data_IF_121264602929
#
_entry.id   IF_121264602929
#
_cell.length_a   1.000
_cell.length_b   1.000
_cell.length_c   1.000
_cell.angle_alpha   90.00
_cell.angle_beta   90.00
_cell.angle_gamma   90.00
#
_symmetry.space_group_name_H-M   'P 1'
#
loop_
_entity.id
_entity.type
_entity.pdbx_description
1 polymer ?
#
# COMPACT_ATOMS: atom_id res chain seq x y z
N UNK A 1 -8.79 45.49 -21.96
CA UNK A 1 -7.93 45.47 -21.35
C UNK A 1 -8.23 44.50 -20.37
N UNK A 2 -9.45 43.94 -19.91
CA UNK A 2 -9.76 42.72 -18.43
C UNK A 2 -9.34 41.96 -19.22
N UNK A 3 -9.09 41.26 -20.16
CA UNK A 3 -9.31 39.61 -20.30
C UNK A 3 -7.43 39.30 -20.21
N UNK A 4 -6.68 40.16 -20.53
CA UNK A 4 -5.25 40.23 -20.54
C UNK A 4 -4.64 39.74 -19.27
N UNK A 5 -5.68 41.41 -18.29
CA UNK A 5 -5.06 41.10 -16.71
C UNK A 5 -5.34 39.40 -16.21
N UNK A 6 -6.62 39.30 -16.27
CA UNK A 6 -7.69 38.11 -15.99
C UNK A 6 -6.39 36.73 -15.88
N UNK A 7 -6.56 36.52 -17.73
CA UNK A 7 -5.42 34.98 -18.15
C UNK A 7 -3.47 35.22 -17.42
N UNK A 8 -3.35 36.79 -17.08
CA UNK A 8 -1.91 36.85 -16.29
C UNK A 8 -1.97 36.32 -14.87
N UNK A 9 -3.53 36.78 -14.07
CA UNK A 9 -3.12 36.33 -12.67
C UNK A 9 -3.19 35.02 -12.38
N UNK A 10 -4.59 34.36 -13.20
CA UNK A 10 -4.83 33.14 -13.73
C UNK A 10 -3.20 31.92 -14.02
N UNK A 11 -3.03 32.48 -14.75
CA UNK A 11 -1.28 31.89 -14.56
C UNK A 11 -0.19 32.04 -13.48
N UNK A 12 0.16 32.89 -13.09
CA UNK A 12 0.63 33.16 -11.90
C UNK A 12 0.13 32.23 -10.37
N UNK A 13 -1.19 32.16 -10.36
CA UNK A 13 -1.80 31.45 -9.32
C UNK A 13 -1.76 30.10 -9.77
N UNK A 14 -1.99 29.91 -11.02
CA UNK A 14 -1.59 28.23 -11.46
C UNK A 14 -0.13 27.48 -11.24
N UNK A 15 0.76 28.49 -11.10
CA UNK A 15 2.17 28.74 -11.45
C UNK A 15 2.70 28.18 -10.03
N UNK A 16 1.59 29.07 -8.95
CA UNK A 16 2.18 28.77 -7.49
C UNK A 16 1.58 27.67 -7.25
N UNK A 17 0.36 27.08 -7.50
CA UNK A 17 -0.61 25.93 -7.25
C UNK A 17 0.43 24.84 -7.27
N UNK A 18 0.54 24.30 -8.63
CA UNK A 18 0.95 23.51 -8.95
C UNK A 18 1.83 22.47 -8.32
N UNK A 19 3.09 23.12 -7.77
CA UNK A 19 3.87 22.34 -6.98
C UNK A 19 3.15 21.64 -5.57
N UNK A 20 2.30 22.77 -5.29
CA UNK A 20 1.62 22.57 -3.89
C UNK A 20 0.71 20.75 -3.94
N UNK A 21 -0.21 20.98 -4.89
CA UNK A 21 -1.03 20.21 -5.20
C UNK A 21 0.11 19.34 -5.63
N UNK A 22 0.60 18.67 -6.71
CA UNK A 22 1.78 17.78 -7.06
C UNK A 22 2.12 17.11 -5.35
N UNK A 23 2.80 17.59 -4.34
CA UNK A 23 3.26 17.38 -2.98
C UNK A 23 1.89 16.67 -2.32
N UNK A 24 1.21 17.72 -2.74
CA UNK A 24 -0.36 16.81 -1.64
C UNK A 24 -0.39 15.15 -2.33
N UNK A 25 -0.50 14.99 -3.57
CA UNK A 25 -1.09 13.90 -4.44
C UNK A 25 0.17 12.75 -3.89
N UNK A 26 1.35 13.28 -3.79
CA UNK A 26 2.32 12.38 -3.93
C UNK A 26 2.30 11.68 -2.26
N UNK A 27 2.02 12.79 -1.12
CA UNK A 27 1.89 12.11 -0.06
C UNK A 27 0.52 11.81 0.09
N UNK A 28 -0.58 11.76 -0.48
CA UNK A 28 -1.68 11.04 -0.08
C UNK A 28 -1.78 10.38 -0.54
N UNK A 29 -1.00 9.84 -1.69
CA UNK A 29 -0.64 8.39 -2.33
C UNK A 29 0.19 7.22 -1.68
N UNK A 30 1.61 7.98 -0.92
CA UNK A 30 2.47 7.29 -0.01
C UNK A 30 1.23 7.06 1.12
N UNK A 31 0.49 7.70 1.94
CA UNK A 31 0.23 7.38 3.10
C UNK A 31 -1.00 6.40 2.55
N UNK A 32 -1.81 5.85 1.79
CA UNK A 32 -2.27 4.80 0.63
C UNK A 32 -2.01 3.82 0.87
N UNK A 33 -0.60 3.69 0.53
CA UNK A 33 0.57 2.48 0.24
C UNK A 33 0.83 2.00 1.74
N UNK A 34 0.92 3.17 2.62
CA UNK A 34 1.43 2.61 4.32
C UNK A 34 0.11 1.64 4.38
N UNK A 35 -1.21 2.84 4.60
CA UNK A 35 -2.10 2.11 5.31
C UNK A 35 -2.84 0.78 4.56
N UNK A 36 -2.49 0.56 3.29
CA UNK A 36 -2.57 -1.08 2.48
C UNK A 36 -1.86 -1.85 3.21
N UNK A 37 -0.31 -1.58 3.45
CA UNK A 37 0.44 -2.45 4.02
C UNK A 37 0.09 -2.40 5.77
N UNK A 38 -0.22 -1.90 6.00
CA UNK A 38 -0.74 -1.78 7.14
C UNK A 38 -1.95 -2.83 7.44
N UNK A 39 -3.07 -2.51 6.61
CA UNK A 39 -4.34 -3.90 6.72
C UNK A 39 -3.46 -4.89 6.41
N UNK A 40 -2.77 -5.57 5.35
CA UNK A 40 -1.99 -6.49 5.45
C UNK A 40 -1.10 -6.93 6.80
N UNK A 41 -1.06 -6.23 6.86
CA UNK A 41 -0.02 -6.75 8.40
C UNK A 41 -1.36 -6.83 9.58
N UNK A 42 -2.16 -6.19 9.10
CA UNK A 42 -3.11 -6.82 10.57
C UNK A 42 -3.99 -8.29 10.01
N UNK A 43 -4.33 -8.03 8.55
CA UNK A 43 -4.68 -9.20 8.22
C UNK A 43 -3.66 -10.86 8.62
N UNK A 44 -2.69 -10.70 8.40
CA UNK A 44 -1.62 -11.50 9.13
C UNK A 44 -2.09 -11.85 10.42
N UNK A 45 -2.03 -10.92 11.18
CA UNK A 45 -2.02 -10.85 12.48
C UNK A 45 -3.68 -11.83 13.00
N UNK A 46 -4.65 -11.67 12.29
CA UNK A 46 -5.89 -12.04 12.64
C UNK A 46 -6.23 -13.31 11.67
N UNK A 47 -5.18 -13.45 10.45
CA UNK A 47 -5.11 -15.34 9.71
C UNK A 47 -4.47 -15.96 11.01
N UNK A 48 -3.53 -15.76 11.99
CA UNK A 48 -2.77 -16.15 13.08
C UNK A 48 -3.65 -16.41 14.21
N UNK A 49 -4.54 -15.78 14.38
CA UNK A 49 -5.47 -15.55 15.40
C UNK A 49 -6.40 -16.48 15.18
N UNK A 50 -7.10 -16.45 14.00
CA UNK A 50 -8.07 -16.96 13.57
C UNK A 50 -7.91 -18.74 13.44
N UNK A 51 -7.02 -19.44 13.01
CA UNK A 51 -5.93 -20.31 12.83
C UNK A 51 -5.15 -21.07 13.75
N UNK A 52 -5.01 -20.16 14.58
CA UNK A 52 -3.59 -20.58 15.64
C UNK A 52 -2.37 -20.74 15.14
N UNK A 53 -1.71 -20.53 15.81
CA UNK A 53 -0.20 -20.37 15.45
C UNK A 53 0.67 -20.96 15.00
N UNK A 54 0.23 -22.32 15.36
CA UNK A 54 1.11 -23.64 14.47
C UNK A 54 0.76 -24.18 12.76
N UNK A 55 -0.68 -23.75 12.90
CA UNK A 55 -1.57 -24.67 11.35
C UNK A 55 -0.66 -23.17 11.08
N UNK A 56 -1.45 -21.82 11.58
CA UNK A 56 -0.72 -20.80 10.24
C UNK A 56 0.44 -20.78 9.82
N UNK A 57 1.78 -20.71 10.63
CA UNK A 57 2.88 -20.98 10.08
C UNK A 57 2.35 -22.04 9.08
N UNK A 58 2.24 -23.19 9.82
CA UNK A 58 2.41 -24.98 8.94
C UNK A 58 1.63 -24.29 7.23
N UNK A 59 0.56 -23.90 7.03
CA UNK A 59 -0.27 -23.41 5.97
C UNK A 59 0.71 -22.67 5.27
N UNK A 60 0.57 -21.49 6.11
CA UNK A 60 1.67 -20.32 5.08
C UNK A 60 3.25 -20.91 5.16
N UNK A 61 3.80 -21.48 5.00
CA UNK A 61 5.10 -22.08 5.05
C UNK A 61 4.67 -23.24 3.31
N UNK A 62 3.19 -23.16 3.28
CA UNK A 62 3.17 -24.12 1.85
C UNK A 62 2.95 -23.18 0.56
N UNK A 63 2.60 -21.74 1.06
CA UNK A 63 2.58 -20.72 0.31
C UNK A 63 3.80 -20.39 -0.39
N UNK A 64 4.14 -19.97 -1.48
CA UNK A 64 5.42 -20.28 -2.39
C UNK A 64 5.53 -18.54 -2.78
N UNK A 65 4.28 -18.53 -2.98
CA UNK A 65 4.48 -16.70 -3.46
C UNK A 65 3.43 -15.53 -2.67
N UNK A 66 3.80 -14.23 -3.48
CA UNK A 66 3.29 -13.52 -3.08
C UNK A 66 1.33 -13.13 -2.82
N UNK A 67 0.90 -13.62 -4.35
CA UNK A 67 -0.30 -13.72 -4.65
C UNK A 67 -1.03 -14.82 -4.20
N UNK A 68 -0.69 -15.54 -3.49
CA UNK A 68 -0.94 -17.27 -3.13
C UNK A 68 -1.15 -16.44 -1.34
N UNK A 69 -0.14 -16.07 -0.61
CA UNK A 69 -0.51 -15.32 0.26
C UNK A 69 -1.27 -14.42 0.70
N UNK A 70 -1.17 -13.55 -0.39
CA UNK A 70 -3.12 -12.73 -0.43
C UNK A 70 -3.76 -12.90 -0.63
N UNK A 71 -3.69 -14.24 -1.41
CA UNK A 71 -5.40 -14.90 -1.39
C UNK A 71 -5.99 -15.74 0.06
N UNK A 72 -4.83 -16.11 0.71
CA UNK A 72 -5.39 -16.33 2.74
C UNK A 72 -5.37 -15.62 3.11
N UNK A 73 -5.03 -14.28 2.92
CA UNK A 73 -5.43 -12.72 3.49
C UNK A 73 -6.15 -12.06 3.53
N UNK A 74 -7.11 -12.33 1.90
CA UNK A 74 -7.98 -11.49 1.44
C UNK A 74 -9.57 -12.15 2.18
N UNK A 75 -9.49 -12.96 2.79
CA UNK A 75 -10.61 -13.00 3.62
C UNK A 75 -10.80 -12.39 4.97
N UNK A 76 -9.75 -11.14 5.27
CA UNK A 76 -9.32 -10.60 6.25
C UNK A 76 -9.18 -9.46 6.08
N UNK A 77 -9.25 -9.32 4.52
CA UNK A 77 -8.77 -7.63 4.26
C UNK A 77 -10.50 -6.73 3.85
N UNK A 78 -10.65 -5.85 3.99
CA UNK A 78 -11.53 -5.29 4.05
C UNK A 78 -11.88 -4.26 2.26
N UNK A 79 -12.51 -5.25 1.13
CA UNK A 79 -12.57 -4.75 -0.25
C UNK A 79 -11.14 -4.82 -0.79
N UNK A 80 -10.41 -6.14 -0.46
CA UNK A 80 -9.84 -6.99 -1.35
C UNK A 80 -10.03 -7.26 -2.65
N UNK A 81 -9.52 -6.98 -4.02
CA UNK A 81 -9.48 -7.27 -5.43
C UNK A 81 -9.14 -8.53 -5.51
N UNK A 82 -9.15 -9.05 -6.51
CA UNK A 82 -8.36 -10.59 -6.86
C UNK A 82 -7.36 -10.98 -6.67
N UNK A 83 -6.69 -10.03 -7.44
CA UNK A 83 -5.67 -9.97 -7.84
C UNK A 83 -4.25 -8.95 -6.92
N UNK A 84 -3.19 -9.38 -6.34
CA UNK A 84 -2.64 -8.66 -5.47
C UNK A 84 -2.26 -7.48 -6.01
N UNK A 85 -1.54 -7.21 -7.57
CA UNK A 85 -1.45 -6.49 -8.53
C UNK A 85 -2.15 -5.02 -8.33
N UNK A 86 -3.63 -5.55 -8.39
CA UNK A 86 -4.72 -4.77 -8.18
C UNK A 86 -4.68 -3.47 -6.76
N UNK A 87 -4.48 -4.74 -5.66
CA UNK A 87 -4.16 -4.04 -4.29
C UNK A 87 -2.88 -2.95 -4.17
N UNK A 88 -2.31 -3.18 -5.18
CA UNK A 88 -1.04 -2.08 -4.77
C UNK A 88 -1.03 -0.98 -5.42
N UNK A 89 -1.02 0.51 -4.39
CA UNK A 89 -0.91 1.36 -5.38
C UNK A 89 0.15 1.65 -6.19
N UNK A 90 -0.39 2.60 -7.47
CA UNK A 90 0.77 2.77 -8.80
C UNK A 90 2.18 3.24 -7.93
N UNK A 91 2.96 2.81 -8.44
CA UNK A 91 4.89 2.79 -7.99
C UNK A 91 4.66 2.65 -6.65
N UNK A 92 4.04 1.49 -6.07
CA UNK A 92 4.66 0.90 -4.85
C UNK A 92 4.50 -0.50 -5.18
N UNK A 93 5.03 -0.74 -4.14
CA UNK A 93 5.08 -2.67 -4.09
C UNK A 93 4.90 -2.95 -2.28
N UNK A 94 4.72 -4.16 -2.30
CA UNK A 94 3.87 -4.40 -0.74
C UNK A 94 4.80 -5.68 -0.84
N UNK A 95 5.24 -6.01 0.46
CA UNK A 95 6.37 -7.43 0.42
C UNK A 95 5.39 -7.89 1.98
N UNK A 96 5.34 -9.32 1.31
CA UNK A 96 4.22 -9.85 2.05
C UNK A 96 4.87 -10.61 2.85
N UNK A 97 5.11 -10.73 4.66
CA UNK A 97 6.40 -11.68 5.00
C UNK A 97 6.63 -13.40 4.48
N UNK A 98 7.75 -13.54 4.45
CA UNK A 98 7.91 -15.31 3.94
C UNK A 98 7.86 -16.18 5.24
N UNK A 99 8.02 -15.71 6.62
CA UNK A 99 8.30 -16.23 7.25
C UNK A 99 7.38 -15.87 8.69
N UNK A 100 6.35 -16.21 9.22
CA UNK A 100 5.36 -15.85 10.28
C UNK A 100 6.35 -16.27 12.09
N UNK A 101 7.18 -17.12 11.93
CA UNK A 101 8.08 -17.13 13.51
C UNK A 101 8.95 -16.15 13.22
N UNK A 102 9.06 -15.17 12.52
CA UNK A 102 9.98 -13.82 12.54
C UNK A 102 8.70 -13.40 12.68
N UNK A 103 8.40 -11.94 13.30
CA UNK A 103 6.94 -11.30 13.66
C UNK A 103 8.13 -10.10 12.61
N UNK A 104 8.05 -10.18 11.51
CA UNK A 104 8.01 -8.78 10.76
C UNK A 104 6.94 -8.17 10.18
N UNK A 105 7.20 -6.80 10.20
CA UNK A 105 6.45 -6.27 9.00
C UNK A 105 5.92 -6.39 7.93
N UNK A 106 5.12 -6.47 6.82
CA UNK A 106 5.27 -6.56 5.10
C UNK A 106 5.92 -4.96 5.14
N UNK A 107 6.89 -5.57 4.09
CA UNK A 107 7.82 -4.33 3.64
C UNK A 107 6.74 -3.65 2.47
N UNK A 108 7.32 -2.36 2.44
CA UNK A 108 6.60 -1.57 1.53
C UNK A 108 7.80 -1.08 0.63
N UNK A 109 7.78 -0.86 -0.50
CA UNK A 109 8.82 -0.14 -1.50
C UNK A 109 8.19 1.06 -2.40
N UNK A 110 9.07 2.01 -2.64
CA UNK A 110 8.46 2.52 -3.46
C UNK A 110 9.35 2.41 -4.43
N UNK A 111 9.07 2.16 -5.98
CA UNK A 111 9.89 1.60 -6.84
C UNK A 111 11.27 0.68 -6.32
N UNK A 112 12.15 1.08 -5.87
CA UNK A 112 13.60 0.26 -5.31
C UNK A 112 13.99 0.54 -4.30
N UNK A 113 13.44 1.36 -3.60
CA UNK A 113 13.77 2.42 -1.84
C UNK A 113 12.71 1.61 -0.85
N UNK A 114 12.86 0.79 -0.17
CA UNK A 114 12.29 0.61 0.85
C UNK A 114 12.08 2.15 1.74
N UNK A 115 10.69 1.66 2.11
CA UNK A 115 9.77 2.95 3.14
C UNK A 115 9.89 2.07 4.08
N UNK A 116 10.43 2.38 5.28
CA UNK A 116 10.16 2.26 6.79
C UNK A 116 9.16 2.64 7.60
N UNK A 117 7.94 2.11 8.01
CA UNK A 117 6.91 2.83 8.31
C UNK A 117 5.99 1.78 9.75
#
# INVERSE_FOLDING_TARGET
MEVLAAVGIIGIIAFLALPNIIAIKQDSERNLAISRAEAINMAVASYVQSKGRTTAITDWGTLANDNERYTALAPYLAFAPDAFSDYQPGGFSIDIPDDLTKLTKAGLKEGTSDITY
#
